data_IF_711057005175
#
_entry.id   IF_711057005175
#
_cell.length_a   1.000
_cell.length_b   1.000
_cell.length_c   1.000
_cell.angle_alpha   90.00
_cell.angle_beta   90.00
_cell.angle_gamma   90.00
#
_symmetry.space_group_name_H-M   'P 1'
#
loop_
_entity.id
_entity.type
_entity.pdbx_description
1 polymer ?
#
# COMPACT_ATOMS: atom_id res chain seq x y z
N UNK A 1 9.49 -0.49 -15.35
CA UNK A 1 8.43 0.30 -14.08
C UNK A 1 7.48 -1.26 -13.86
N UNK A 2 7.62 -1.42 -13.03
CA UNK A 2 6.46 -2.54 -12.41
C UNK A 2 5.90 -1.86 -11.27
N UNK A 3 4.15 -1.93 -11.52
CA UNK A 3 3.35 -0.85 -10.74
C UNK A 3 3.40 -1.66 -9.40
N UNK A 4 3.07 -1.02 -8.26
CA UNK A 4 2.91 -0.86 -7.01
C UNK A 4 1.20 -1.31 -7.06
N UNK A 5 0.63 -2.56 -6.83
CA UNK A 5 -0.80 -2.19 -6.64
C UNK A 5 -1.51 -2.28 -5.26
N UNK A 6 -2.52 -0.82 -4.89
CA UNK A 6 -3.08 -0.83 -3.90
C UNK A 6 -4.35 -1.66 -4.03
N UNK A 7 -4.54 -2.76 -2.85
CA UNK A 7 -5.90 -3.20 -2.66
C UNK A 7 -6.57 -2.82 -1.03
N UNK A 8 -8.02 -2.74 -1.65
CA UNK A 8 -8.67 -2.45 -0.14
C UNK A 8 -9.37 -3.69 0.31
N UNK A 9 -9.13 -4.24 1.09
CA UNK A 9 -10.39 -6.10 1.36
C UNK A 9 -11.04 -5.54 2.51
N UNK A 10 -12.11 -5.88 2.52
CA UNK A 10 -13.00 -5.92 3.44
C UNK A 10 -12.37 -6.85 5.05
N UNK A 11 -12.74 -6.15 5.92
CA UNK A 11 -12.08 -6.82 7.39
C UNK A 11 -12.97 -6.47 8.87
N UNK A 12 -13.61 -7.25 9.31
CA UNK A 12 -14.73 -6.91 10.39
C UNK A 12 -15.42 -5.88 9.67
N UNK A 13 -15.68 -4.89 10.59
CA UNK A 13 -16.66 -3.31 10.42
C UNK A 13 -16.19 -2.11 9.53
N UNK A 14 -14.63 -2.98 8.85
CA UNK A 14 -14.13 -1.76 7.75
C UNK A 14 -13.70 -2.27 6.96
N UNK A 15 -12.48 -1.43 5.72
CA UNK A 15 -11.55 -1.78 5.06
C UNK A 15 -10.07 -1.98 5.13
N UNK A 16 -8.98 -2.70 5.07
CA UNK A 16 -8.32 -3.22 5.28
C UNK A 16 -7.12 -2.92 4.14
N UNK A 17 -6.28 -1.75 3.76
CA UNK A 17 -5.77 -1.71 2.65
C UNK A 17 -4.26 -2.37 2.94
N UNK A 18 -3.84 -2.88 1.55
CA UNK A 18 -2.33 -3.50 1.53
C UNK A 18 -1.79 -2.93 -0.17
N UNK A 19 -0.81 -2.48 0.58
CA UNK A 19 0.57 -2.22 -0.66
C UNK A 19 0.86 -3.38 -1.23
N UNK A 20 0.87 -4.01 -2.25
CA UNK A 20 1.77 -5.02 -3.20
C UNK A 20 2.96 -4.53 -4.22
N UNK A 21 3.72 -4.65 -3.42
CA UNK A 21 5.49 -4.27 -4.57
C UNK A 21 5.55 -5.18 -5.33
N UNK A 22 6.31 -5.09 -6.41
CA UNK A 22 6.93 -5.59 -7.24
C UNK A 22 7.85 -6.58 -6.37
N UNK A 23 8.34 -6.00 -6.20
CA UNK A 23 9.83 -7.32 -5.44
C UNK A 23 8.78 -8.07 -4.34
N UNK A 24 7.74 -8.50 -4.33
CA UNK A 24 7.17 -9.48 -3.56
C UNK A 24 6.44 -9.28 -2.45
N UNK A 25 7.13 -7.70 -2.02
CA UNK A 25 6.77 -7.64 -0.68
C UNK A 25 5.11 -7.40 -0.61
N UNK A 26 4.51 -7.31 0.72
CA UNK A 26 2.88 -6.98 0.55
C UNK A 26 2.79 -5.94 2.07
N UNK A 27 2.41 -4.77 2.22
CA UNK A 27 2.39 -4.20 3.25
C UNK A 27 1.12 -3.84 3.69
N UNK A 28 0.11 -4.36 4.53
CA UNK A 28 -1.29 -4.35 5.32
C UNK A 28 -1.32 -2.69 6.39
N UNK A 29 -2.36 -2.59 5.82
CA UNK A 29 -2.34 -0.78 6.93
C UNK A 29 -2.99 -1.97 8.25
N UNK A 30 -2.37 -0.92 9.90
CA UNK A 30 -2.88 -1.94 10.78
C UNK A 30 -4.02 -1.63 11.15
N UNK A 31 -4.74 -0.67 10.64
CA UNK A 31 -6.50 -0.05 11.02
C UNK A 31 -7.03 -0.46 9.80
N UNK A 32 -8.87 -0.85 10.41
CA UNK A 32 -9.53 -0.81 9.22
C UNK A 32 -9.96 0.43 9.03
N UNK A 33 -10.54 0.68 7.86
CA UNK A 33 -10.66 2.27 8.10
C UNK A 33 -12.51 1.82 7.54
N UNK A 34 -13.54 2.93 7.81
CA UNK A 34 -14.78 2.43 7.23
C UNK A 34 -15.10 2.52 5.95
N UNK A 35 -13.97 3.20 5.31
CA UNK A 35 -14.34 3.16 3.47
C UNK A 35 -13.22 2.66 2.71
N UNK A 36 -13.47 1.97 1.53
CA UNK A 36 -12.63 1.83 0.56
C UNK A 36 -11.83 3.01 0.60
N UNK A 37 -12.02 4.36 0.01
CA UNK A 37 -10.81 5.30 0.02
C UNK A 37 -10.18 5.80 0.77
N UNK A 38 -10.98 5.61 2.50
CA UNK A 38 -9.88 5.92 3.33
C UNK A 38 -8.77 4.82 3.46
N UNK A 39 -9.04 3.56 3.21
CA UNK A 39 -8.19 2.84 3.07
C UNK A 39 -6.96 2.44 1.98
N UNK A 40 -7.94 2.84 0.95
CA UNK A 40 -6.59 3.29 -0.38
C UNK A 40 -5.45 4.38 0.19
N UNK A 41 -6.22 5.59 0.27
CA UNK A 41 -5.62 6.75 0.73
C UNK A 41 -4.53 6.79 1.93
N UNK A 42 -5.11 5.59 3.01
CA UNK A 42 -3.79 5.52 4.09
C UNK A 42 -2.90 4.77 4.00
N UNK A 43 -3.04 3.67 2.92
CA UNK A 43 -1.84 2.89 2.38
C UNK A 43 -1.23 3.48 1.36
N UNK A 44 -1.41 4.75 0.69
CA UNK A 44 -0.92 5.48 0.15
C UNK A 44 -0.09 6.49 0.80
N UNK A 45 -0.15 7.03 1.80
CA UNK A 45 0.40 8.11 2.53
C UNK A 45 1.64 7.23 3.61
N UNK A 46 1.03 6.14 3.53
CA UNK A 46 2.12 5.21 4.23
C UNK A 46 3.23 4.63 3.53
N UNK A 47 2.79 4.22 1.96
CA UNK A 47 3.96 4.26 0.88
C UNK A 47 4.65 5.62 0.95
N UNK A 48 4.07 6.79 0.95
CA UNK A 48 5.16 8.21 0.73
C UNK A 48 5.71 7.79 2.01
N UNK A 49 5.22 7.93 3.26
CA UNK A 49 6.10 7.71 4.39
C UNK A 49 7.41 6.93 4.63
N UNK A 50 7.40 5.86 3.40
CA UNK A 50 8.72 4.80 3.04
C UNK A 50 9.56 5.17 2.20
N UNK A 51 10.36 6.44 2.24
CA UNK A 51 11.54 7.03 1.23
C UNK A 51 12.05 5.83 0.87
N UNK A 52 12.64 5.09 1.37
CA UNK A 52 13.77 4.22 1.34
C UNK A 52 13.19 2.79 0.48
N UNK A 53 11.84 2.67 0.18
CA UNK A 53 10.77 1.97 -0.50
C UNK A 53 10.49 2.25 -1.41
N UNK A 54 10.32 3.68 -1.78
CA UNK A 54 10.46 4.71 -3.01
C UNK A 54 11.30 4.56 -3.64
N UNK A 55 12.30 4.65 -3.19
CA UNK A 55 13.64 4.64 -3.87
C UNK A 55 14.54 3.35 -4.43
N UNK A 56 13.97 1.91 -3.61
CA UNK A 56 14.18 1.06 -4.22
C UNK A 56 12.89 0.77 -5.24
N UNK A 57 12.52 1.22 -5.21
CA UNK A 57 11.32 1.07 -6.16
C UNK A 57 11.70 1.82 -8.41
N UNK A 58 12.26 2.65 -7.49
CA UNK A 58 13.03 3.86 -8.45
C UNK A 58 14.07 3.20 -9.11
N UNK A 59 14.83 2.95 -8.53
CA UNK A 59 16.08 1.64 -8.67
C UNK A 59 16.24 0.77 -9.69
N UNK A 60 15.05 -0.24 -9.32
CA UNK A 60 14.74 -1.45 -9.94
C UNK A 60 14.06 -1.10 -11.20
N UNK A 61 13.44 0.20 -11.50
CA UNK A 61 13.06 0.99 -12.57
C UNK A 61 13.72 1.01 -13.45
N UNK A 62 15.43 0.89 -13.72
CA UNK A 62 16.68 1.50 -14.50
C UNK A 62 17.30 0.04 -14.69
#
# INVERSE_FOLDING_TARGET
MAPIELTATPKGNGYQATVTFPDGVSISSHETYPTIGEAIAAAAMKLLDMPERLARLDQDAG
#
